data_IF_631606557045
#
_entry.id   IF_631606557045
#
_cell.length_a   1.000
_cell.length_b   1.000
_cell.length_c   1.000
_cell.angle_alpha   90.00
_cell.angle_beta   90.00
_cell.angle_gamma   90.00
#
_symmetry.space_group_name_H-M   'P 1'
#
loop_
_entity.id
_entity.type
_entity.pdbx_description
1 polymer ?
#
# COMPACT_ATOMS: atom_id res chain seq x y z
N UNK A 1 7.34 55.91 8.39
CA UNK A 1 7.52 54.15 8.37
C UNK A 1 6.87 53.73 9.86
N UNK A 2 5.61 53.20 9.40
CA UNK A 2 4.74 52.69 9.91
C UNK A 2 3.64 52.83 9.58
N UNK A 3 2.91 51.59 8.89
CA UNK A 3 1.87 51.08 8.51
C UNK A 3 1.61 50.11 7.04
N UNK A 4 2.50 49.60 6.63
CA UNK A 4 2.51 48.62 5.43
C UNK A 4 2.62 46.90 6.05
N UNK A 5 3.02 46.92 7.08
CA UNK A 5 3.09 45.55 7.64
C UNK A 5 1.79 44.81 8.22
N UNK A 6 0.67 45.32 8.87
CA UNK A 6 -0.38 44.84 8.69
C UNK A 6 -1.62 44.38 8.00
N UNK A 7 -1.58 44.11 6.82
CA UNK A 7 -2.69 44.39 5.45
C UNK A 7 -2.34 42.51 5.01
N UNK A 8 -1.57 42.10 5.58
CA UNK A 8 -1.05 40.82 4.71
C UNK A 8 -1.56 39.74 5.48
N UNK A 9 -1.83 39.51 7.25
CA UNK A 9 -1.62 38.42 7.89
C UNK A 9 -3.55 38.12 8.06
N UNK A 10 -4.30 39.48 7.50
CA UNK A 10 -5.75 38.64 7.62
C UNK A 10 -6.49 37.86 6.35
N UNK A 11 -5.93 37.83 5.34
CA UNK A 11 -6.16 37.34 4.15
C UNK A 11 -5.88 35.38 4.54
N UNK A 12 -5.51 34.59 5.00
CA UNK A 12 -4.90 33.89 4.94
C UNK A 12 -5.44 33.11 6.03
N UNK A 13 -5.31 33.92 6.87
CA UNK A 13 -6.02 33.51 8.15
C UNK A 13 -7.53 33.19 8.38
N UNK A 14 -7.79 34.44 7.97
CA UNK A 14 -9.60 34.92 7.69
C UNK A 14 -10.32 33.23 6.26
N UNK A 15 -9.26 33.28 5.81
CA UNK A 15 -9.74 32.17 4.43
C UNK A 15 -9.59 30.56 5.09
N UNK A 16 -8.71 30.64 6.25
CA UNK A 16 -8.44 29.29 7.30
C UNK A 16 -9.60 29.45 8.21
N UNK A 17 -9.89 30.36 8.86
CA UNK A 17 -10.69 30.35 9.53
C UNK A 17 -12.16 30.23 9.30
N UNK A 18 -12.71 30.68 7.87
CA UNK A 18 -13.92 30.62 7.49
C UNK A 18 -14.37 28.63 6.96
N UNK A 19 -13.05 27.96 6.25
CA UNK A 19 -13.26 26.71 6.45
C UNK A 19 -13.27 26.06 7.32
N UNK A 20 -12.45 26.87 8.48
CA UNK A 20 -12.79 25.94 9.75
C UNK A 20 -14.15 26.07 10.52
N UNK A 21 -14.80 27.26 10.07
CA UNK A 21 -16.03 27.35 10.68
C UNK A 21 -17.13 26.45 9.68
N UNK A 22 -16.69 26.56 8.13
CA UNK A 22 -17.93 25.60 7.93
C UNK A 22 -17.44 24.50 7.69
N UNK A 23 -16.36 23.74 8.32
CA UNK A 23 -16.06 22.58 8.51
C UNK A 23 -17.21 21.92 9.71
N UNK A 24 -16.97 22.88 11.11
CA UNK A 24 -17.25 22.83 12.49
C UNK A 24 -19.04 23.15 11.67
N UNK A 25 -19.82 23.58 11.24
CA UNK A 25 -21.12 23.86 10.78
C UNK A 25 -21.84 22.95 10.02
N UNK A 26 -21.15 22.30 9.22
CA UNK A 26 -21.85 21.50 8.42
C UNK A 26 -21.74 19.77 9.21
N UNK A 27 -21.41 19.50 10.45
CA UNK A 27 -20.73 18.27 10.53
C UNK A 27 -21.27 18.32 11.75
N UNK A 28 -21.87 19.33 12.64
CA UNK A 28 -21.67 19.01 14.37
C UNK A 28 -22.57 17.79 14.69
N UNK A 29 -23.79 17.07 14.10
CA UNK A 29 -23.90 15.92 14.38
C UNK A 29 -23.42 14.74 14.28
N UNK A 30 -22.16 14.55 13.33
CA UNK A 30 -21.62 13.45 12.62
C UNK A 30 -19.96 13.71 13.51
N UNK A 31 -19.93 14.36 13.80
CA UNK A 31 -18.94 14.74 14.68
C UNK A 31 -18.96 14.54 16.37
N UNK A 32 -20.44 14.81 16.79
CA UNK A 32 -21.14 14.21 17.95
C UNK A 32 -21.36 12.81 18.18
N UNK A 33 -21.66 12.39 17.12
CA UNK A 33 -21.86 10.54 16.51
C UNK A 33 -20.18 9.94 16.88
N UNK A 34 -19.22 10.44 16.23
CA UNK A 34 -18.00 10.44 15.56
C UNK A 34 -17.39 9.98 17.63
N UNK A 35 -17.59 11.15 18.11
CA UNK A 35 -17.04 11.53 19.95
C UNK A 35 -18.06 10.56 20.64
N UNK A 36 -18.85 9.66 20.28
CA UNK A 36 -19.79 9.00 21.53
C UNK A 36 -19.51 7.51 20.69
N UNK A 37 -18.89 7.40 19.04
CA UNK A 37 -18.93 5.60 19.14
C UNK A 37 -17.78 5.36 19.53
N UNK A 38 -17.38 4.12 20.29
CA UNK A 38 -16.40 3.35 20.31
C UNK A 38 -16.17 2.24 19.72
N UNK A 39 -17.40 1.79 18.92
CA UNK A 39 -17.77 0.78 18.27
C UNK A 39 -16.27 0.16 17.13
N UNK A 40 -16.78 -0.93 16.44
CA UNK A 40 -15.33 -1.25 15.31
C UNK A 40 -15.85 -0.69 14.21
N UNK A 41 -14.75 -0.80 13.58
CA UNK A 41 -14.77 0.16 12.27
C UNK A 41 -15.12 -0.87 11.03
N UNK A 42 -16.50 -0.18 10.33
CA UNK A 42 -16.25 -1.91 9.57
C UNK A 42 -15.78 -1.51 7.94
N UNK A 43 -15.12 -0.39 7.55
CA UNK A 43 -14.50 -0.76 6.37
C UNK A 43 -12.83 0.26 6.77
N UNK A 44 -11.84 -0.22 7.53
CA UNK A 44 -10.78 0.61 8.13
C UNK A 44 -10.15 0.83 7.10
N UNK A 45 -8.44 1.57 6.83
CA UNK A 45 -7.77 2.29 5.95
C UNK A 45 -6.93 1.26 5.61
N UNK A 46 -7.08 -0.60 6.18
CA UNK A 46 -6.74 -1.48 5.38
C UNK A 46 -7.25 -2.10 4.21
N UNK A 47 -8.62 -1.40 4.01
CA UNK A 47 -9.39 -1.55 2.34
C UNK A 47 -9.06 -0.67 1.68
N UNK A 48 -8.13 -1.08 0.83
CA UNK A 48 -6.97 -0.28 -0.41
C UNK A 48 -7.70 0.72 -1.07
N UNK A 49 -9.39 0.46 -1.21
CA UNK A 49 -10.57 1.47 -2.01
C UNK A 49 -10.76 3.28 -1.04
N UNK A 50 -11.00 2.69 0.36
CA UNK A 50 -11.19 3.69 1.41
C UNK A 50 -9.77 4.31 1.95
N UNK A 51 -8.42 3.41 1.67
CA UNK A 51 -7.18 3.74 1.54
C UNK A 51 -6.95 5.35 0.58
N UNK A 52 -7.46 4.75 -0.71
CA UNK A 52 -7.41 5.75 -1.83
C UNK A 52 -8.28 7.06 -1.87
N UNK A 53 -9.56 6.81 -1.45
CA UNK A 53 -10.51 8.04 -1.42
C UNK A 53 -10.24 8.82 0.01
N UNK A 54 -9.84 7.81 0.90
CA UNK A 54 -9.09 8.84 2.09
C UNK A 54 -8.07 10.28 1.98
N UNK A 55 -7.16 9.43 1.63
CA UNK A 55 -6.35 10.32 1.08
C UNK A 55 -6.40 11.32 -0.21
N UNK A 56 -6.65 11.20 -0.90
CA UNK A 56 -7.73 11.87 -1.90
C UNK A 56 -8.42 12.92 -1.85
N UNK A 57 -9.99 13.18 -0.69
CA UNK A 57 -10.65 14.15 -0.43
C UNK A 57 -10.47 14.86 0.14
N UNK A 58 -9.20 14.46 1.00
CA UNK A 58 -8.71 15.65 1.63
C UNK A 58 -7.07 16.04 1.96
N UNK A 59 -6.97 17.20 1.46
CA UNK A 59 -5.42 17.67 0.60
C UNK A 59 -4.29 17.75 2.51
N UNK A 60 -5.33 18.38 3.22
CA UNK A 60 -4.42 18.56 4.54
C UNK A 60 -4.18 17.13 5.58
N UNK A 61 -5.16 16.17 5.15
CA UNK A 61 -4.64 14.71 5.74
C UNK A 61 -3.63 14.30 5.03
N UNK A 62 -3.35 14.86 3.33
CA UNK A 62 -2.63 13.69 2.77
C UNK A 62 -1.51 14.72 3.12
N UNK A 63 -1.23 15.79 2.69
CA UNK A 63 0.11 16.79 3.58
C UNK A 63 0.73 16.66 4.34
N UNK A 64 -0.28 16.37 5.34
CA UNK A 64 0.34 15.77 6.83
C UNK A 64 1.03 14.10 6.50
N UNK A 65 0.27 13.56 5.94
CA UNK A 65 0.98 12.31 5.94
C UNK A 65 1.99 11.91 4.89
N UNK A 66 1.94 13.03 3.84
CA UNK A 66 3.77 12.98 3.72
C UNK A 66 4.69 13.97 3.76
N UNK A 67 4.12 14.99 4.78
CA UNK A 67 5.09 15.43 5.30
C UNK A 67 5.95 14.36 6.56
N UNK A 68 5.17 13.47 7.38
CA UNK A 68 5.24 12.57 8.43
C UNK A 68 6.17 11.49 7.66
N UNK A 69 6.09 11.04 6.66
CA UNK A 69 6.59 10.05 5.77
C UNK A 69 7.70 10.39 5.26
N UNK A 70 7.96 11.52 4.69
CA UNK A 70 9.44 12.74 3.98
C UNK A 70 9.86 13.33 4.87
N UNK A 71 9.37 13.33 6.44
CA UNK A 71 9.93 14.49 7.32
C UNK A 71 10.35 15.47 6.50
N UNK A 72 9.13 16.06 5.99
CA UNK A 72 8.97 17.92 5.67
C UNK A 72 8.09 18.20 6.78
N UNK A 73 8.55 19.26 6.50
CA UNK A 73 7.93 20.24 7.06
C UNK A 73 6.15 20.89 6.76
N UNK A 74 5.73 21.37 7.04
CA UNK A 74 4.00 22.11 6.08
C UNK A 74 4.08 22.81 5.16
N UNK A 75 5.40 23.65 5.50
CA UNK A 75 5.51 24.95 4.87
C UNK A 75 6.77 24.70 3.49
N UNK A 76 7.17 23.29 3.48
CA UNK A 76 8.18 22.09 2.73
C UNK A 76 7.10 22.11 1.26
N UNK A 77 6.05 21.86 1.87
CA UNK A 77 5.16 21.05 0.75
C UNK A 77 4.01 22.13 0.89
N UNK A 78 4.52 22.98 -0.95
CA UNK A 78 3.94 23.93 -1.36
C UNK A 78 2.72 23.28 -2.22
N UNK A 79 3.13 22.48 -2.83
CA UNK A 79 1.74 21.82 -3.72
C UNK A 79 1.95 20.59 -3.79
N UNK A 80 1.10 19.83 -3.69
CA UNK A 80 0.08 18.10 -3.60
C UNK A 80 -0.48 17.71 -4.56
N UNK A 81 -0.14 17.66 -5.82
CA UNK A 81 -1.56 16.93 -6.68
C UNK A 81 -1.31 15.27 -6.88
N UNK A 82 -2.52 15.02 -6.51
CA UNK A 82 -2.98 13.38 -7.13
C UNK A 82 -3.08 13.45 -8.64
N UNK A 83 -2.33 12.66 -9.42
CA UNK A 83 -1.78 12.56 -10.75
C UNK A 83 -3.25 11.22 -11.22
N UNK A 84 -3.72 10.39 -10.56
CA UNK A 84 -4.39 9.42 -10.97
C UNK A 84 -5.38 9.02 -9.73
N UNK A 85 -6.42 10.64 -9.78
CA UNK A 85 -7.53 10.63 -8.95
C UNK A 85 -8.75 9.64 -9.06
N UNK A 86 -9.52 8.47 -8.48
CA UNK A 86 -10.72 8.17 -8.89
C UNK A 86 -11.91 8.60 -8.55
N UNK A 87 -13.10 8.22 -9.66
CA UNK A 87 -14.65 8.79 -8.96
C UNK A 87 -15.10 8.05 -8.08
N UNK A 88 -15.29 8.78 -7.24
CA UNK A 88 -15.75 8.22 -5.97
C UNK A 88 -17.52 7.85 -6.25
N UNK A 89 -17.85 6.12 -5.70
CA UNK A 89 -18.67 5.25 -5.93
C UNK A 89 -19.30 5.28 -7.46
N UNK A 90 -17.82 5.78 -8.47
CA UNK A 90 -17.93 5.01 -9.91
C UNK A 90 -17.49 3.29 -9.16
N UNK A 91 -18.54 2.75 -10.57
CA UNK A 91 -18.04 0.93 -10.65
C UNK A 91 -16.52 1.01 -10.99
N UNK A 92 -15.59 0.28 -10.22
CA UNK A 92 -13.99 -0.17 -10.68
C UNK A 92 -14.67 -1.13 -11.27
N UNK A 93 -14.11 -0.92 -12.55
CA UNK A 93 -14.02 -2.07 -13.46
C UNK A 93 -12.20 -2.38 -13.09
N UNK A 94 -12.58 -4.54 -13.57
CA UNK A 94 -11.85 -5.35 -13.28
C UNK A 94 -10.16 -5.01 -13.95
N UNK A 95 -10.20 -4.18 -14.78
CA UNK A 95 -8.58 -3.35 -15.40
C UNK A 95 -8.00 -2.47 -14.17
N UNK A 96 -9.01 -1.39 -13.54
CA UNK A 96 -8.57 -0.44 -12.90
C UNK A 96 -8.20 -0.67 -11.28
N UNK A 97 -7.47 -1.82 -11.01
CA UNK A 97 -7.49 -2.15 -9.51
C UNK A 97 -6.53 -2.39 -9.21
N UNK A 98 -5.38 -0.69 -9.97
CA UNK A 98 -4.23 0.07 -9.59
C UNK A 98 -4.74 1.21 -8.52
N UNK A 99 -4.51 0.78 -7.21
CA UNK A 99 -4.85 1.15 -6.22
C UNK A 99 -3.93 1.97 -5.31
N UNK A 100 -2.31 2.40 -6.25
CA UNK A 100 -1.62 3.39 -5.53
C UNK A 100 -1.93 4.56 -5.37
N UNK A 101 -2.00 5.68 -5.11
CA UNK A 101 -2.16 7.21 -5.14
C UNK A 101 -0.40 7.54 -5.74
N UNK A 102 -0.83 8.09 -6.86
CA UNK A 102 0.40 8.59 -7.44
C UNK A 102 -0.07 10.35 -7.45
N UNK A 103 1.38 11.15 -6.75
CA UNK A 103 1.30 12.20 -6.45
C UNK A 103 2.30 12.86 -7.08
N UNK A 104 2.40 14.60 -7.65
CA UNK A 104 3.28 14.77 -7.96
C UNK A 104 3.42 16.16 -7.08
N UNK A 105 4.63 15.70 -6.23
CA UNK A 105 4.74 17.08 -5.29
C UNK A 105 5.53 18.21 -5.44
N UNK A 106 5.41 19.35 -5.21
CA UNK A 106 6.39 20.81 -4.88
C UNK A 106 6.70 20.64 -6.97
N UNK A 107 5.32 20.30 -8.07
CA UNK A 107 5.72 19.82 -9.24
C UNK A 107 7.25 19.35 -9.59
N UNK A 108 8.06 18.95 -8.69
CA UNK A 108 9.54 18.30 -8.85
C UNK A 108 9.51 16.79 -8.44
N UNK A 109 8.90 16.06 -7.52
CA UNK A 109 9.33 14.59 -6.88
C UNK A 109 7.91 13.99 -7.48
N UNK A 110 7.99 12.92 -8.30
CA UNK A 110 6.90 11.68 -7.74
C UNK A 110 6.83 10.58 -6.83
N UNK A 111 5.86 10.79 -6.06
CA UNK A 111 5.40 9.80 -4.65
C UNK A 111 4.23 8.63 -4.93
N UNK A 112 4.99 7.67 -4.77
CA UNK A 112 3.70 6.77 -5.21
C UNK A 112 3.46 6.33 -3.55
N UNK A 113 2.18 6.76 -3.50
CA UNK A 113 1.82 5.35 -1.78
C UNK A 113 0.99 4.36 -2.13
N UNK A 114 1.17 3.01 -1.41
CA UNK A 114 0.56 2.08 -1.57
C UNK A 114 0.17 1.63 -0.69
N UNK A 115 -0.59 0.64 -0.27
CA UNK A 115 -1.18 -0.04 0.62
C UNK A 115 -1.18 -1.51 0.81
N UNK A 116 -0.78 -2.34 1.22
CA UNK A 116 -0.59 -3.70 0.93
C UNK A 116 -0.47 -4.61 2.14
N UNK A 117 -1.58 -5.44 2.25
CA UNK A 117 -2.25 -5.82 3.33
C UNK A 117 -2.04 -7.76 3.30
N UNK A 118 -1.49 -8.28 2.43
CA UNK A 118 -1.58 -9.65 2.63
C UNK A 118 0.03 -9.74 1.77
N UNK A 119 0.80 -10.49 2.54
CA UNK A 119 1.76 -10.76 1.64
C UNK A 119 2.17 -11.55 1.04
N UNK A 120 2.26 -11.53 -0.92
CA UNK A 120 1.85 -12.07 -1.61
C UNK A 120 3.85 -13.02 -1.96
N UNK A 121 4.34 -12.79 -1.08
CA UNK A 121 5.83 -13.37 -1.48
C UNK A 121 6.70 -12.12 -2.74
N UNK A 122 5.95 -11.31 -3.18
CA UNK A 122 6.11 -10.46 -4.08
C UNK A 122 6.27 -8.96 -4.44
N UNK A 123 6.65 -8.19 -3.02
CA UNK A 123 6.64 -6.70 -3.06
C UNK A 123 7.85 -6.15 -3.21
N UNK A 124 9.12 -7.21 -3.32
CA UNK A 124 10.06 -6.38 -3.06
C UNK A 124 10.18 -6.09 -5.25
N UNK A 125 9.83 -7.23 -5.85
CA UNK A 125 9.73 -6.97 -7.01
C UNK A 125 8.82 -5.99 -7.62
N UNK A 126 7.42 -6.01 -7.32
CA UNK A 126 6.57 -5.16 -7.46
C UNK A 126 6.76 -3.63 -7.05
N UNK A 127 7.53 -3.37 -5.54
CA UNK A 127 7.99 -1.92 -5.19
C UNK A 127 8.67 -1.91 -6.30
N UNK A 128 9.78 -2.46 -6.60
CA UNK A 128 10.92 -1.74 -7.70
C UNK A 128 10.23 -1.55 -9.28
N UNK A 129 9.63 -2.17 -9.78
CA UNK A 129 8.53 -1.92 -11.06
C UNK A 129 7.79 -1.07 -10.89
N UNK A 130 7.47 -0.43 -9.59
CA UNK A 130 6.51 0.64 -9.52
C UNK A 130 7.52 1.95 -9.68
N UNK A 131 8.58 2.00 -8.70
CA UNK A 131 9.49 2.89 -8.56
C UNK A 131 10.02 2.97 -9.82
N UNK A 132 10.63 2.34 -10.83
CA UNK A 132 11.42 2.49 -12.05
C UNK A 132 10.25 2.94 -12.52
N UNK A 133 9.06 2.69 -12.79
CA UNK A 133 7.76 3.68 -13.75
C UNK A 133 7.62 4.68 -13.29
N UNK A 134 8.08 5.15 -12.09
CA UNK A 134 8.20 6.63 -11.39
C UNK A 134 9.08 7.40 -11.80
N UNK A 135 10.07 7.14 -11.81
CA UNK A 135 11.71 7.11 -12.38
C UNK A 135 11.59 7.10 -13.29
N UNK A 136 10.82 6.40 -14.73
CA UNK A 136 11.00 6.65 -16.26
C UNK A 136 10.01 7.92 -16.46
N UNK A 137 10.42 9.02 -16.22
CA UNK A 137 9.55 10.48 -16.39
C UNK A 137 10.18 11.37 -17.27
N UNK A 138 10.87 11.03 -17.65
CA UNK A 138 11.94 12.16 -18.85
C UNK A 138 10.98 12.59 -20.11
N UNK A 139 10.92 13.65 -20.52
CA UNK A 139 10.02 13.76 -21.58
C UNK A 139 10.96 13.12 -23.13
N UNK A 140 10.42 12.89 -23.80
CA UNK A 140 11.32 12.76 -25.21
C UNK A 140 11.92 13.94 -25.60
N UNK A 141 12.94 13.69 -25.72
CA UNK A 141 13.82 14.27 -26.30
C UNK A 141 14.72 16.11 -25.01
N UNK A 142 14.54 14.94 -23.97
CA UNK A 142 15.01 16.10 -22.52
C UNK A 142 16.07 15.22 -22.18
N UNK A 143 17.07 16.21 -21.29
CA UNK A 143 18.31 15.60 -20.84
C UNK A 143 18.18 14.86 -19.51
N UNK A 144 18.95 13.87 -19.44
CA UNK A 144 19.03 13.20 -18.21
C UNK A 144 18.91 13.20 -16.70
N UNK A 145 19.49 14.71 -16.70
CA UNK A 145 20.35 15.55 -15.61
C UNK A 145 17.96 16.27 -15.03
N UNK A 146 17.37 16.21 -16.29
CA UNK A 146 15.75 16.31 -15.88
C UNK A 146 15.30 15.49 -15.41
N UNK A 147 15.27 14.35 -15.10
CA UNK A 147 14.84 13.24 -14.51
C UNK A 147 14.46 13.58 -13.34
N UNK A 148 13.61 13.81 -12.75
CA UNK A 148 12.87 13.94 -11.49
C UNK A 148 12.76 12.91 -10.45
N UNK A 149 13.24 12.69 -9.10
CA UNK A 149 13.04 12.17 -8.06
C UNK A 149 11.83 11.33 -8.03
N UNK A 150 12.19 9.86 -8.13
CA UNK A 150 10.80 9.18 -7.83
C UNK A 150 10.93 8.55 -6.64
N UNK A 151 9.56 8.44 -5.53
CA UNK A 151 9.67 7.89 -4.34
C UNK A 151 9.12 6.81 -4.30
N UNK A 152 8.57 5.46 -4.09
CA UNK A 152 7.87 4.57 -3.57
C UNK A 152 7.50 4.75 -2.02
N UNK A 153 6.18 4.74 -1.78
CA UNK A 153 6.17 4.11 -0.09
C UNK A 153 5.03 3.43 0.12
N UNK A 154 5.57 2.04 0.71
CA UNK A 154 4.66 0.59 0.77
C UNK A 154 4.24 1.00 2.44
N UNK A 155 2.89 1.11 2.19
CA UNK A 155 2.64 0.90 3.85
C UNK A 155 2.00 -0.81 4.47
N UNK A 156 2.83 -1.97 4.78
CA UNK A 156 2.51 -3.48 4.77
C UNK A 156 1.73 -3.48 6.16
N UNK A 157 0.76 -3.82 6.18
CA UNK A 157 0.31 -4.75 7.32
C UNK A 157 0.86 -6.03 7.36
N UNK A 158 2.02 -6.41 7.14
CA UNK A 158 2.86 -7.46 7.46
C UNK A 158 4.44 -7.17 7.56
N UNK A 159 5.50 -7.82 7.90
CA UNK A 159 6.78 -7.54 8.31
C UNK A 159 7.51 -7.89 7.27
N UNK A 160 8.17 -7.45 6.41
CA UNK A 160 8.62 -7.68 5.15
C UNK A 160 9.89 -8.48 5.45
N UNK A 161 10.64 -8.12 6.44
CA UNK A 161 11.59 -8.98 6.89
C UNK A 161 11.28 -9.55 8.35
N UNK A 162 11.37 -10.62 8.81
CA UNK A 162 11.15 -10.88 9.81
C UNK A 162 12.61 -11.48 10.68
N UNK A 163 13.62 -11.69 9.59
CA UNK A 163 14.95 -11.71 10.63
C UNK A 163 15.69 -9.92 10.60
N UNK A 164 14.95 -9.28 10.44
CA UNK A 164 15.38 -8.23 10.85
C UNK A 164 14.36 -7.02 10.49
N UNK A 165 13.28 -7.22 11.63
CA UNK A 165 12.26 -6.02 11.57
C UNK A 165 12.02 -4.83 11.76
N UNK A 166 11.72 -3.76 10.53
CA UNK A 166 12.19 -2.51 10.59
C UNK A 166 10.61 -1.80 11.11
N UNK A 167 10.33 -0.88 11.92
CA UNK A 167 8.88 -0.13 11.20
C UNK A 167 9.03 0.62 10.54
N UNK A 168 10.56 1.86 10.09
CA UNK A 168 10.01 2.54 8.73
C UNK A 168 11.43 2.17 8.25
N UNK A 169 11.60 1.79 7.32
CA UNK A 169 12.88 1.73 6.51
C UNK A 169 12.95 2.27 4.74
N UNK A 170 14.65 3.01 5.12
CA UNK A 170 14.98 3.80 3.64
C UNK A 170 15.73 2.86 3.25
N UNK A 171 15.14 2.15 1.54
CA UNK A 171 16.01 2.17 0.77
C UNK A 171 16.70 2.54 -0.61
N UNK A 172 18.17 2.45 -0.96
CA UNK A 172 18.49 3.70 -1.97
C UNK A 172 19.63 2.85 -2.49
N UNK A 173 19.53 3.41 -4.08
CA UNK A 173 20.65 2.21 -4.57
C UNK A 173 22.06 3.03 -4.42
N UNK A 174 22.95 1.65 -3.28
CA UNK A 174 24.62 2.22 -3.20
C UNK A 174 25.27 1.01 -3.75
N UNK A 175 26.73 1.43 -3.64
CA UNK A 175 27.65 0.93 -3.85
C UNK A 175 27.88 0.13 -2.52
N UNK A 176 27.84 -1.84 -2.79
CA UNK A 176 27.70 -2.70 -1.87
C UNK A 176 29.51 -2.38 -0.83
N UNK A 177 30.43 -1.96 -1.31
CA UNK A 177 31.66 -1.67 -0.53
C UNK A 177 32.09 -0.69 0.14
N UNK A 178 31.59 0.41 0.18
CA UNK A 178 32.17 1.93 0.12
C UNK A 178 30.54 2.66 1.16
N UNK A 179 29.28 2.18 0.59
CA UNK A 179 28.19 2.20 1.12
C UNK A 179 27.43 3.88 0.34
N UNK A 180 28.21 4.26 -0.71
CA UNK A 180 28.13 5.55 -1.13
C UNK A 180 26.82 5.57 -2.27
N UNK A 181 26.21 6.26 -1.92
CA UNK A 181 24.60 6.41 -2.15
C UNK A 181 25.41 6.39 -3.65
N UNK A 182 24.54 5.78 -4.73
CA UNK A 182 25.00 6.06 -6.31
C UNK A 182 23.78 7.11 -7.07
N UNK A 183 22.51 7.27 -6.31
CA UNK A 183 21.77 8.52 -7.11
C UNK A 183 20.28 8.12 -5.73
N UNK A 184 20.38 9.97 -5.29
CA UNK A 184 19.48 9.69 -4.73
C UNK A 184 18.05 10.15 -5.03
N UNK A 185 18.02 10.05 -6.23
CA UNK A 185 16.54 10.53 -6.67
C UNK A 185 15.67 9.05 -6.96
N UNK A 186 16.28 7.87 -6.55
CA UNK A 186 15.68 6.52 -6.23
C UNK A 186 15.37 5.81 -5.35
N UNK A 187 14.32 6.44 -4.72
CA UNK A 187 14.30 5.96 -3.32
C UNK A 187 12.73 5.00 -2.78
N UNK A 188 12.74 4.18 -1.83
CA UNK A 188 11.41 3.39 -1.28
C UNK A 188 11.88 3.47 -0.10
N UNK A 189 10.76 3.68 0.58
CA UNK A 189 10.48 3.86 1.75
C UNK A 189 9.36 1.92 2.27
N UNK A 190 9.51 2.10 3.71
CA UNK A 190 8.62 0.99 4.29
C UNK A 190 7.91 0.88 5.36
N UNK A 191 6.99 1.32 5.22
CA UNK A 191 6.26 1.02 6.51
C UNK A 191 5.48 0.35 7.02
N UNK A 192 5.84 -0.38 8.29
CA UNK A 192 5.18 -1.54 8.80
C UNK A 192 4.47 -1.85 9.54
N UNK A 193 3.10 -1.78 9.65
CA UNK A 193 2.10 -1.60 10.26
C UNK A 193 2.28 -2.56 11.76
N UNK A 194 3.29 -3.92 11.88
CA UNK A 194 2.84 -4.48 12.45
C UNK A 194 4.30 -4.77 13.43
N UNK A 195 5.36 -3.54 13.19
CA UNK A 195 6.05 -2.94 14.04
C UNK A 195 6.39 -1.56 14.51
N UNK A 196 5.13 -1.17 14.91
CA UNK A 196 4.86 0.25 15.23
C UNK A 196 5.35 0.11 16.70
N UNK A 197 6.08 -0.62 17.57
CA UNK A 197 6.75 -0.95 18.78
C UNK A 197 7.77 -0.18 18.26
N UNK A 198 8.90 -0.91 17.50
CA UNK A 198 9.97 0.07 17.15
C UNK A 198 9.94 1.47 16.41
N UNK A 199 9.33 2.05 16.67
CA UNK A 199 9.17 3.11 15.35
C UNK A 199 10.16 4.27 16.61
N UNK A 200 11.21 4.45 16.65
CA UNK A 200 12.50 5.61 16.97
C UNK A 200 12.01 6.89 17.07
N UNK A 201 12.54 7.66 18.05
CA UNK A 201 12.33 8.93 18.62
C UNK A 201 11.99 9.38 17.16
N UNK A 202 12.95 9.66 16.00
CA UNK A 202 12.76 10.76 14.82
C UNK A 202 11.15 10.08 14.34
N UNK A 203 10.60 8.72 13.87
CA UNK A 203 9.50 8.47 13.50
C UNK A 203 8.71 9.25 14.65
N UNK A 204 8.34 9.33 15.80
CA UNK A 204 7.63 9.91 16.42
C UNK A 204 7.58 11.20 16.80
N UNK A 205 8.76 11.83 16.20
CA UNK A 205 8.53 13.31 16.43
C UNK A 205 7.79 13.89 14.52
N UNK A 206 8.04 12.75 14.00
CA UNK A 206 7.29 13.08 12.90
C UNK A 206 5.70 12.43 12.48
N UNK A 207 5.36 11.76 14.09
CA UNK A 207 3.79 11.19 13.97
C UNK A 207 4.43 9.95 13.01
N UNK A 208 4.68 9.46 13.07
CA UNK A 208 4.84 8.53 11.89
C UNK A 208 3.98 7.54 12.66
N UNK A 209 4.16 7.15 14.04
CA UNK A 209 3.78 5.72 14.72
C UNK A 209 2.31 6.18 14.66
N UNK A 210 2.00 7.64 14.98
CA UNK A 210 0.48 7.70 14.97
C UNK A 210 -0.29 7.23 13.78
N UNK A 211 0.30 7.58 12.15
CA UNK A 211 -0.08 7.49 11.12
C UNK A 211 -0.47 5.91 10.92
N UNK A 212 0.38 5.01 11.23
CA UNK A 212 0.61 3.69 11.27
C UNK A 212 -0.53 3.21 12.30
N UNK A 213 -0.69 3.77 13.78
CA UNK A 213 -1.71 2.79 14.76
C UNK A 213 -3.18 3.73 14.29
N UNK A 214 -3.30 5.05 13.06
CA UNK A 214 -4.50 4.98 12.74
C UNK A 214 -5.09 4.38 11.23
N UNK A 215 -3.38 3.66 10.87
CA UNK A 215 -4.27 2.55 9.37
C UNK A 215 -4.46 1.27 10.02
N UNK A 216 -3.63 1.19 11.33
CA UNK A 216 -3.72 0.03 11.94
C UNK A 216 -5.41 -0.65 13.00
N UNK A 217 -6.05 1.05 12.93
CA UNK A 217 -7.23 0.80 14.18
C UNK A 217 -8.12 0.22 13.25
N UNK A 218 -8.97 -0.42 14.52
CA UNK A 218 -10.32 -1.83 14.46
C UNK A 218 -11.33 -0.62 14.58
N UNK A 219 -11.11 0.07 15.87
CA UNK A 219 -12.22 0.50 16.61
C UNK A 219 -12.02 2.06 16.70
N UNK A 220 -13.48 2.48 16.74
CA UNK A 220 -13.32 4.01 16.72
C UNK A 220 -12.82 4.58 18.63
N UNK A 221 -12.63 3.96 19.26
CA UNK A 221 -11.99 4.14 20.32
C UNK A 221 -10.35 4.53 20.36
N UNK A 222 -10.13 3.26 19.55
CA UNK A 222 -8.61 3.30 19.35
C UNK A 222 -8.12 4.49 18.66
N UNK A 223 -8.58 4.96 17.50
CA UNK A 223 -8.42 6.26 16.27
C UNK A 223 -8.25 7.92 17.46
N UNK A 224 -9.80 7.53 18.59
CA UNK A 224 -9.83 8.78 19.44
C UNK A 224 -8.48 8.82 20.61
N UNK A 225 -8.41 7.92 20.67
CA UNK A 225 -7.45 7.09 21.96
C UNK A 225 -5.28 8.02 21.70
N UNK A 226 -5.40 7.87 19.97
CA UNK A 226 -3.76 7.61 19.38
C UNK A 226 -3.91 9.42 18.90
N UNK A 227 -5.46 9.61 18.36
CA UNK A 227 -5.22 10.82 18.05
C UNK A 227 -5.15 12.15 19.34
N UNK A 228 -5.38 11.60 20.32
CA UNK A 228 -5.42 12.68 21.60
C UNK A 228 -4.34 13.63 21.74
N UNK A 229 -4.35 14.86 21.54
CA UNK A 229 -3.99 16.31 21.33
C UNK A 229 -3.14 16.42 20.11
N UNK A 230 -3.29 15.44 18.56
CA UNK A 230 -3.67 15.85 17.65
C UNK A 230 -4.40 16.02 16.39
N UNK A 231 -4.38 17.36 15.82
CA UNK A 231 -6.07 18.07 15.68
C UNK A 231 -5.81 17.35 14.38
N UNK A 232 -5.04 17.25 13.42
CA UNK A 232 -5.01 16.46 12.05
C UNK A 232 -5.62 15.21 12.21
N UNK A 233 -4.69 14.42 13.48
CA UNK A 233 -5.23 12.86 13.39
C UNK A 233 -6.74 12.42 13.62
N UNK A 234 -7.18 13.64 14.81
CA UNK A 234 -8.32 13.68 14.75
C UNK A 234 -9.78 14.14 14.29
N UNK A 235 -9.16 15.06 13.14
CA UNK A 235 -9.69 15.36 11.84
C UNK A 235 -9.57 13.71 11.22
N UNK A 236 -8.53 12.95 10.79
CA UNK A 236 -8.61 12.14 10.17
C UNK A 236 -9.21 11.09 10.37
N UNK A 237 -9.24 10.94 11.34
CA UNK A 237 -10.24 9.74 12.21
C UNK A 237 -12.13 10.05 11.90
N UNK A 238 -12.10 11.78 12.02
CA UNK A 238 -13.73 11.73 11.87
C UNK A 238 -13.89 11.91 9.90
N UNK A 239 -13.02 12.10 9.24
CA UNK A 239 -13.22 12.06 8.17
C UNK A 239 -13.18 10.50 7.76
N UNK A 240 -12.45 9.68 7.63
CA UNK A 240 -12.82 8.04 7.86
C UNK A 240 -14.22 7.63 8.54
N UNK A 241 -14.50 8.01 9.94
CA UNK A 241 -16.02 7.85 10.67
C UNK A 241 -16.60 8.26 9.28
N UNK A 242 -17.08 9.91 8.51
CA UNK A 242 -18.11 10.40 7.76
C UNK A 242 -17.85 9.11 6.70
N UNK A 243 -16.88 8.87 6.10
CA UNK A 243 -16.50 7.73 4.54
C UNK A 243 -17.24 6.51 4.94
N UNK A 244 -17.47 6.24 5.91
CA UNK A 244 -17.98 5.06 6.58
C UNK A 244 -19.81 4.88 6.65
N UNK A 245 -19.87 5.96 6.50
CA UNK A 245 -21.41 6.61 6.53
C UNK A 245 -21.99 6.58 5.29
N UNK A 246 -20.79 6.96 4.54
CA UNK A 246 -21.58 7.26 3.04
C UNK A 246 -21.44 6.08 2.44
N UNK A 247 -23.25 5.51 1.87
CA UNK A 247 -23.42 4.46 1.42
C UNK A 247 -22.47 4.21 -0.24
N UNK A 248 -22.42 4.76 -1.12
CA UNK A 248 -21.65 4.62 -2.34
C UNK A 248 -20.04 4.08 -1.83
N UNK A 249 -19.30 4.90 -0.95
CA UNK A 249 -18.09 4.52 -0.30
C UNK A 249 -17.78 2.72 0.04
N UNK A 250 -19.39 2.93 0.87
CA UNK A 250 -19.10 1.30 1.74
C UNK A 250 -19.62 0.16 0.36
N UNK A 251 -20.33 0.61 -0.27
CA UNK A 251 -20.81 -0.45 -1.49
C UNK A 251 -18.84 -0.70 -2.68
N UNK A 252 -18.60 0.26 -2.92
CA UNK A 252 -16.96 -0.26 -3.07
C UNK A 252 -16.48 -1.11 -2.26
N UNK A 253 -16.02 -0.57 -1.33
CA UNK A 253 -15.29 -1.28 -0.25
C UNK A 253 -15.83 -2.56 -0.25
N UNK A 254 -17.41 -2.69 -0.21
CA UNK A 254 -17.81 -4.17 -0.04
C UNK A 254 -17.16 -4.73 -1.55
N UNK A 255 -17.56 -4.17 -2.82
CA UNK A 255 -17.13 -4.95 -3.93
C UNK A 255 -15.57 -5.44 -4.08
N UNK A 256 -15.05 -4.63 -3.52
CA UNK A 256 -13.20 -5.00 -3.14
C UNK A 256 -12.80 -6.12 -2.54
N UNK A 257 -13.83 -5.93 -1.20
CA UNK A 257 -13.67 -7.30 -0.33
C UNK A 257 -14.23 -8.27 -1.19
N UNK A 258 -14.99 -8.75 -2.01
CA UNK A 258 -15.81 -9.49 -2.52
C UNK A 258 -14.84 -9.89 -3.88
N UNK A 259 -13.81 -9.12 -4.65
CA UNK A 259 -13.38 -9.39 -5.67
C UNK A 259 -11.67 -9.85 -4.52
N UNK A 260 -11.15 -9.77 -3.66
CA UNK A 260 -10.07 -10.50 -3.44
C UNK A 260 -10.91 -11.53 -2.44
N UNK A 261 -11.80 -11.92 -1.85
CA UNK A 261 -12.34 -13.10 -1.55
C UNK A 261 -12.35 -14.09 -2.82
N UNK A 262 -12.77 -13.75 -3.30
CA UNK A 262 -12.91 -14.78 -5.05
C UNK A 262 -11.69 -14.80 -5.22
N UNK A 263 -10.75 -13.49 -5.96
CA UNK A 263 -9.30 -14.31 -5.86
C UNK A 263 -8.43 -15.25 -4.95
N UNK A 264 -9.13 -14.93 -3.92
CA UNK A 264 -8.20 -16.18 -2.56
C UNK A 264 -8.48 -17.54 -2.64
N UNK A 265 -10.19 -17.59 -3.45
CA UNK A 265 -10.85 -19.32 -3.20
C UNK A 265 -10.14 -19.55 -5.44
N UNK A 266 -9.75 -19.14 -5.88
CA UNK A 266 -9.32 -19.01 -7.38
C UNK A 266 -7.95 -19.66 -7.49
N UNK A 267 -7.07 -18.69 -6.13
CA UNK A 267 -5.75 -19.37 -5.95
C UNK A 267 -5.36 -20.54 -5.45
N UNK A 268 -6.18 -20.57 -4.57
CA UNK A 268 -6.76 -22.20 -3.64
C UNK A 268 -7.08 -23.61 -4.53
N UNK A 269 -7.91 -23.34 -5.02
CA UNK A 269 -8.49 -23.97 -6.48
C UNK A 269 -7.33 -24.40 -7.17
N UNK A 270 -6.58 -23.49 -7.79
CA UNK A 270 -4.69 -23.56 -8.50
C UNK A 270 -4.24 -24.55 -7.63
N UNK A 271 -4.05 -24.09 -6.63
CA UNK A 271 -2.91 -25.06 -5.77
C UNK A 271 -3.52 -26.51 -5.46
N UNK A 272 -4.35 -26.33 -5.83
CA UNK A 272 -5.48 -27.96 -5.41
C UNK A 272 -4.76 -28.84 -6.61
N UNK A 273 -5.62 -28.36 -7.49
CA UNK A 273 -4.95 -28.74 -9.10
C UNK A 273 -3.64 -29.37 -9.01
N UNK A 274 -2.49 -28.09 -9.18
CA UNK A 274 -1.29 -28.04 -9.43
C UNK A 274 -0.72 -29.18 -8.51
N UNK A 275 -1.16 -29.45 -7.27
CA UNK A 275 -0.96 -30.72 -6.55
C UNK A 275 -1.50 -32.02 -6.82
N UNK A 276 -2.61 -32.13 -7.25
CA UNK A 276 -3.35 -33.21 -8.12
C UNK A 276 -2.45 -33.75 -9.44
N UNK A 277 -2.05 -32.69 -10.08
CA UNK A 277 -1.33 -32.61 -11.11
C UNK A 277 -0.04 -33.64 -10.97
N UNK A 278 0.50 -33.31 -9.80
CA UNK A 278 1.78 -33.53 -9.49
C UNK A 278 1.47 -35.03 -9.05
N UNK A 279 0.83 -35.32 -8.15
CA UNK A 279 0.83 -36.84 -7.91
C UNK A 279 0.51 -37.68 -8.98
N UNK A 280 -0.73 -37.11 -10.18
CA UNK A 280 -0.82 -37.61 -11.37
C UNK A 280 0.08 -37.92 -11.92
N UNK A 281 1.53 -37.22 -12.13
CA UNK A 281 2.47 -36.99 -12.86
C UNK A 281 3.65 -38.46 -11.96
N UNK A 282 2.98 -38.24 -10.89
CA UNK A 282 4.31 -39.09 -9.57
C UNK A 282 3.70 -40.43 -10.14
N UNK A 283 2.50 -40.97 -10.36
CA UNK A 283 1.64 -42.09 -10.79
C UNK A 283 2.05 -42.48 -11.51
N UNK A 284 1.84 -41.94 -12.84
CA UNK A 284 2.23 -42.52 -14.47
C UNK A 284 4.10 -42.69 -14.48
N UNK A 285 4.74 -41.92 -13.57
CA UNK A 285 6.08 -42.28 -13.72
C UNK A 285 6.27 -43.79 -12.68
N UNK A 286 5.87 -44.67 -11.80
CA UNK A 286 5.69 -45.15 -11.20
C UNK A 286 5.10 -46.08 -12.22
N UNK A 287 4.51 -45.78 -12.89
CA UNK A 287 3.49 -46.91 -13.96
C UNK A 287 4.42 -47.07 -14.75
N UNK A 288 5.12 -46.83 -16.07
CA UNK A 288 6.51 -45.88 -16.56
C UNK A 288 7.46 -47.21 -16.31
N UNK A 289 7.39 -46.80 -14.68
CA UNK A 289 8.95 -48.00 -14.63
C UNK A 289 9.03 -49.27 -14.62
N UNK A 290 7.25 -49.41 -13.60
CA UNK A 290 7.11 -50.82 -13.20
C UNK A 290 6.60 -51.71 -14.97
N UNK A 291 5.96 -51.03 -15.99
CA UNK A 291 6.34 -51.67 -17.34
C UNK A 291 7.27 -51.69 -17.99
N UNK A 292 8.15 -50.80 -17.98
CA UNK A 292 9.98 -50.95 -18.39
C UNK A 292 10.08 -52.26 -17.20
N UNK A 293 10.12 -52.55 -16.77
CA UNK A 293 10.67 -53.66 -16.26
C UNK A 293 9.85 -55.71 -16.43
N UNK A 294 8.20 -55.14 -17.01
CA UNK A 294 8.02 -56.23 -17.24
C UNK A 294 8.41 -56.55 -18.36
N UNK A 295 8.46 -55.49 -19.69
CA UNK A 295 9.70 -55.62 -20.90
C UNK A 295 10.49 -55.95 -21.09
N UNK A 296 11.12 -55.59 -19.89
CA UNK A 296 12.53 -56.64 -19.88
C UNK A 296 12.47 -57.92 -19.45
N UNK A 297 11.50 -58.39 -18.33
CA UNK A 297 11.11 -59.56 -17.86
C UNK A 297 10.54 -60.50 -18.99
N UNK A 298 9.93 -59.79 -19.89
CA UNK A 298 9.22 -60.61 -21.35
C UNK A 298 10.34 -61.25 -21.91
N UNK A 299 11.38 -60.18 -22.45
CA UNK A 299 12.71 -60.12 -23.31
C UNK A 299 13.45 -61.62 -22.28
N UNK A 300 13.64 -60.60 -21.48
CA UNK A 300 14.45 -62.39 -20.68
C UNK A 300 13.71 -63.85 -21.04
N UNK A 301 12.63 -64.05 -20.82
CA UNK A 301 11.83 -65.05 -21.08
C UNK A 301 11.52 -65.59 -22.33
N UNK A 302 11.51 -64.45 -23.41
CA UNK A 302 11.31 -65.24 -24.81
C UNK A 302 12.79 -65.51 -25.13
N UNK A 303 14.07 -64.86 -24.53
CA UNK A 303 15.30 -65.05 -24.99
C UNK A 303 15.64 -66.77 -24.63
N UNK A 304 15.29 -67.16 -23.35
CA UNK A 304 15.13 -68.19 -22.55
C UNK A 304 14.57 -69.06 -23.34
N UNK A 305 13.81 -69.22 -23.77
CA UNK A 305 12.55 -69.85 -24.78
C UNK A 305 13.21 -70.38 -26.11
N UNK A 306 13.44 -69.53 -26.70
CA UNK A 306 14.27 -69.65 -28.03
C UNK A 306 15.62 -70.32 -27.61
N UNK A 307 16.54 -69.92 -26.78
CA UNK A 307 17.52 -71.30 -26.05
C UNK A 307 17.23 -72.70 -26.47
N UNK A 308 16.10 -72.93 -25.23
CA UNK A 308 15.44 -73.96 -24.88
C UNK A 308 14.76 -74.84 -26.42
N UNK A 309 14.37 -74.38 -27.46
CA UNK A 309 13.75 -74.77 -28.41
C UNK A 309 14.63 -75.06 -29.68
N UNK A 310 15.96 -74.18 -29.84
CA UNK A 310 17.46 -74.54 -30.51
C UNK A 310 18.37 -75.77 -29.36
N UNK A 311 18.25 -76.34 -28.74
CA UNK A 311 18.85 -77.67 -27.82
C UNK A 311 17.82 -78.85 -27.99
#
# INVERSE_FOLDING_TARGET
MTEEKVFFETKEEHDYQSKEEGWQSLNEELWKRFQEDEGIIRYTLTNDYMFRVFLQENELILRSLVGALLHLEQEEIVEINILNPIEVGAAITNKEFVLDTRILLNSNVYLNLEMQVSNKGNWTDRSLLYLCRSYDNLEKGGEYEEVLPAIHVGILDYTLFPEEPEFYATHKLMNVKTHKVYNDKFILHVLSLKQIKRATEEDKEWHLDKWAALFAAKTWREIKMMAEKNEVLMRAGCELYKMNADDRIREQCQAREDYERHERVVKRQIRELEQALAEKENEMAEQATMLAQKDNEIARLRKMLEEQMNS
#
